data_IF_059802672736
#
_entry.id   IF_059802672736
#
_cell.length_a   1.000
_cell.length_b   1.000
_cell.length_c   1.000
_cell.angle_alpha   90.00
_cell.angle_beta   90.00
_cell.angle_gamma   90.00
#
_symmetry.space_group_name_H-M   'P 1'
#
loop_
_entity.id
_entity.type
_entity.pdbx_description
1 polymer ?
#
# COMPACT_ATOMS: atom_id res chain seq x y z
N UNK A 1 -7.80 -53.19 -28.53
CA UNK A 1 -6.89 -54.08 -27.36
C UNK A 1 -5.57 -53.09 -26.81
N UNK A 2 -5.30 -53.03 -25.78
CA UNK A 2 -3.65 -52.95 -25.92
C UNK A 2 -3.44 -52.48 -24.23
N UNK A 3 -3.87 -53.25 -23.18
CA UNK A 3 -3.58 -52.69 -21.96
C UNK A 3 -2.43 -52.26 -21.23
N UNK A 4 -1.88 -51.13 -21.24
CA UNK A 4 -0.81 -51.17 -20.22
C UNK A 4 -0.86 -50.58 -18.93
N UNK A 5 -0.14 -51.92 -18.10
CA UNK A 5 -0.28 -51.86 -16.69
C UNK A 5 0.71 -50.85 -15.86
N UNK A 6 0.08 -49.87 -15.16
CA UNK A 6 0.98 -49.47 -13.72
C UNK A 6 1.63 -50.51 -12.92
N UNK A 7 3.20 -50.35 -12.94
CA UNK A 7 4.09 -50.43 -12.20
C UNK A 7 4.04 -49.93 -10.86
N UNK A 8 3.46 -50.30 -9.64
CA UNK A 8 3.13 -50.13 -8.37
C UNK A 8 4.77 -50.30 -7.78
N UNK A 9 5.79 -49.11 -7.57
CA UNK A 9 6.97 -48.75 -7.01
C UNK A 9 6.55 -49.11 -5.48
N UNK A 10 6.77 -50.43 -4.65
CA UNK A 10 6.57 -50.15 -3.21
C UNK A 10 8.16 -50.44 -2.85
N UNK A 11 8.05 -48.86 -1.80
CA UNK A 11 9.66 -48.44 -1.23
C UNK A 11 9.28 -49.32 0.31
N UNK A 12 10.02 -50.37 0.45
CA UNK A 12 10.03 -50.84 1.63
C UNK A 12 11.34 -49.62 2.96
N UNK A 13 10.68 -49.61 3.93
CA UNK A 13 11.69 -48.48 4.34
C UNK A 13 12.00 -49.58 5.33
N UNK A 14 13.75 -49.69 5.17
CA UNK A 14 14.48 -50.32 5.80
C UNK A 14 14.68 -49.72 6.99
N UNK A 15 14.60 -49.84 8.46
CA UNK A 15 15.12 -49.61 9.67
C UNK A 15 16.75 -49.74 9.88
N UNK A 16 17.32 -48.51 9.93
CA UNK A 16 18.53 -48.39 10.94
C UNK A 16 18.85 -47.03 10.54
N UNK A 17 19.56 -46.52 12.08
CA UNK A 17 20.19 -45.09 11.98
C UNK A 17 19.20 -43.63 12.17
N UNK A 18 18.89 -43.63 13.45
CA UNK A 18 18.11 -42.20 13.63
C UNK A 18 18.89 -41.63 15.25
N UNK A 19 20.25 -40.69 14.89
CA UNK A 19 20.49 -40.13 16.26
C UNK A 19 19.61 -39.30 17.13
N UNK A 20 19.26 -39.52 18.29
CA UNK A 20 18.41 -39.12 19.17
C UNK A 20 19.54 -37.86 19.54
N UNK A 21 18.83 -36.88 19.90
CA UNK A 21 19.08 -35.42 20.34
C UNK A 21 19.23 -35.33 22.11
N UNK A 22 20.46 -35.42 22.53
CA UNK A 22 21.12 -35.12 23.50
C UNK A 22 20.48 -33.96 25.09
N UNK A 23 19.94 -34.91 25.49
CA UNK A 23 19.56 -33.56 26.81
C UNK A 23 21.18 -32.64 27.35
N UNK A 24 20.33 -31.60 27.39
CA UNK A 24 21.58 -30.31 28.20
C UNK A 24 20.78 -29.33 29.16
N UNK A 25 20.20 -29.23 29.97
CA UNK A 25 19.50 -28.68 31.11
C UNK A 25 20.50 -27.79 31.73
N UNK A 26 20.25 -26.63 31.90
CA UNK A 26 20.50 -25.45 33.05
C UNK A 26 20.62 -24.37 32.66
N UNK A 27 20.36 -23.36 33.07
CA UNK A 27 19.74 -23.08 34.30
C UNK A 27 18.46 -21.84 34.67
N UNK A 28 18.07 -21.67 35.42
CA UNK A 28 16.61 -20.89 35.80
C UNK A 28 17.28 -19.19 36.21
N UNK A 29 16.75 -18.17 35.58
CA UNK A 29 17.06 -16.60 36.05
C UNK A 29 15.47 -16.02 35.61
N UNK A 30 14.88 -16.22 36.66
CA UNK A 30 13.42 -15.30 36.95
C UNK A 30 14.34 -14.42 37.86
N UNK A 31 13.27 -12.83 36.70
CA UNK A 31 14.35 -11.36 37.09
C UNK A 31 13.11 -10.66 36.02
N UNK A 32 11.84 -10.15 37.01
CA UNK A 32 10.84 -9.03 36.91
C UNK A 32 11.93 -7.62 37.17
N UNK A 33 11.07 -6.80 36.48
CA UNK A 33 11.70 -4.93 36.77
C UNK A 33 12.03 -4.98 37.95
N UNK A 34 13.59 -4.06 37.89
CA UNK A 34 13.65 -3.18 39.07
C UNK A 34 13.99 -1.81 38.51
N UNK A 35 13.09 -0.86 38.91
CA UNK A 35 13.13 0.74 38.85
C UNK A 35 14.43 0.88 39.28
N UNK A 36 14.59 2.04 38.86
CA UNK A 36 14.95 2.61 39.80
C UNK A 36 14.66 4.54 38.89
N UNK A 37 14.48 5.27 40.39
CA UNK A 37 13.69 6.93 39.85
C UNK A 37 14.72 7.56 40.25
N UNK A 38 14.34 9.36 40.26
CA UNK A 38 14.81 10.38 41.47
C UNK A 38 16.04 10.99 39.95
N UNK A 39 15.75 12.27 40.05
CA UNK A 39 14.89 12.97 41.35
C UNK A 39 14.75 15.06 40.57
N UNK A 40 14.14 15.46 40.55
CA UNK A 40 13.89 16.79 40.73
C UNK A 40 14.14 17.86 40.21
N UNK A 41 13.39 19.58 39.89
CA UNK A 41 12.23 20.12 40.57
C UNK A 41 12.66 21.40 39.55
N UNK A 42 11.84 22.22 39.97
CA UNK A 42 11.04 23.16 40.29
C UNK A 42 9.82 23.55 40.12
N UNK A 43 8.75 23.88 40.80
CA UNK A 43 7.46 24.60 40.45
C UNK A 43 7.84 26.20 40.04
N UNK A 44 7.16 26.74 39.43
CA UNK A 44 6.58 27.85 39.83
C UNK A 44 5.45 28.71 38.96
N UNK A 45 5.16 29.65 40.14
CA UNK A 45 3.22 29.47 39.79
C UNK A 45 3.08 31.11 39.06
N UNK A 46 1.93 31.52 39.45
CA UNK A 46 0.49 32.81 39.23
C UNK A 46 1.21 33.59 37.64
N UNK A 47 -0.06 34.50 37.59
CA UNK A 47 -0.45 35.58 38.07
C UNK A 47 -1.07 36.31 36.69
N UNK A 48 -2.11 36.31 36.47
CA UNK A 48 -2.99 37.72 36.24
C UNK A 48 -2.45 39.07 35.70
N UNK A 49 -2.94 39.32 34.92
CA UNK A 49 -2.93 41.14 34.55
C UNK A 49 -4.00 42.06 33.15
N UNK A 50 -5.10 42.32 33.89
CA UNK A 50 -6.00 42.86 33.14
C UNK A 50 -5.08 44.24 32.53
N UNK A 51 -5.39 44.86 31.20
CA UNK A 51 -5.72 46.05 31.43
C UNK A 51 -6.22 46.91 30.04
N UNK A 52 -7.56 47.95 29.73
CA UNK A 52 -7.82 47.97 29.16
C UNK A 52 -7.23 49.49 27.96
N UNK A 53 -7.87 49.60 26.79
CA UNK A 53 -7.93 50.88 26.38
C UNK A 53 -8.60 51.25 25.50
N UNK A 54 -9.84 52.21 25.56
CA UNK A 54 -10.49 52.65 24.95
C UNK A 54 -10.21 53.67 23.44
N UNK A 55 -11.01 53.27 22.50
CA UNK A 55 -10.99 54.40 21.46
C UNK A 55 -12.50 54.60 21.48
N UNK A 56 -13.14 55.59 21.00
CA UNK A 56 -14.29 55.89 21.12
C UNK A 56 -14.56 56.94 19.89
N UNK A 57 -16.04 57.13 19.08
CA UNK A 57 -16.79 58.59 18.35
C UNK A 57 -16.58 57.50 16.88
N UNK A 58 -17.76 57.35 16.24
CA UNK A 58 -18.89 59.00 16.44
C UNK A 58 -20.32 58.61 15.96
N UNK A 59 -21.55 59.01 16.12
CA UNK A 59 -22.30 58.89 16.37
C UNK A 59 -23.20 59.55 14.90
N UNK A 60 -23.72 59.53 13.84
CA UNK A 60 -24.95 59.82 13.28
C UNK A 60 -26.18 59.18 12.57
N UNK A 61 -27.14 59.61 13.11
CA UNK A 61 -28.58 59.07 12.98
C UNK A 61 -28.77 59.07 11.50
N UNK A 62 -29.76 57.85 11.43
CA UNK A 62 -31.34 58.91 10.57
C UNK A 62 -32.50 57.84 11.02
N UNK A 63 -33.44 58.02 11.55
CA UNK A 63 -34.94 57.15 12.02
C UNK A 63 -35.84 57.41 11.17
N UNK A 64 -36.78 55.94 11.26
CA UNK A 64 -38.21 56.43 10.67
C UNK A 64 -38.82 55.83 9.83
N UNK A 65 -38.95 54.86 9.43
CA UNK A 65 -40.79 53.95 9.32
C UNK A 65 -41.47 54.40 8.33
N UNK A 66 -42.44 53.81 8.21
CA UNK A 66 -42.80 52.48 7.86
C UNK A 66 -43.51 52.35 6.32
N UNK A 67 -43.51 51.14 6.24
CA UNK A 67 -44.53 50.67 5.13
C UNK A 67 -44.48 48.94 4.67
N UNK A 68 -45.68 48.75 5.24
CA UNK A 68 -46.14 47.51 3.86
C UNK A 68 -45.76 46.02 5.02
N UNK A 69 -46.06 45.45 6.44
CA UNK A 69 -46.99 43.92 6.03
C UNK A 69 -47.26 43.72 5.13
N UNK A 70 -46.59 43.10 3.82
CA UNK A 70 -46.41 42.03 3.26
C UNK A 70 -45.99 40.81 3.54
N UNK A 71 -46.12 40.48 4.37
CA UNK A 71 -46.00 39.36 4.94
C UNK A 71 -46.46 38.33 3.92
N UNK A 72 -45.38 38.09 3.19
CA UNK A 72 -45.53 36.77 2.31
C UNK A 72 -45.09 35.90 3.10
N UNK A 73 -45.41 35.46 3.92
CA UNK A 73 -45.90 34.29 4.35
C UNK A 73 -46.86 33.32 3.51
N UNK A 74 -46.04 33.18 2.34
CA UNK A 74 -46.23 32.05 1.87
C UNK A 74 -45.15 30.94 2.69
N UNK A 75 -46.26 30.57 3.53
CA UNK A 75 -47.33 29.67 3.59
C UNK A 75 -48.41 29.34 2.40
N UNK A 76 -47.38 29.71 1.36
CA UNK A 76 -47.80 28.46 0.21
C UNK A 76 -47.05 27.14 0.85
N UNK A 77 -47.55 26.04 0.77
CA UNK A 77 -46.72 25.00 0.72
C UNK A 77 -46.18 24.31 -1.07
N UNK A 78 -45.15 25.27 -1.16
CA UNK A 78 -44.57 25.24 -2.30
C UNK A 78 -43.94 23.99 -2.00
N UNK A 79 -43.81 23.06 -2.65
CA UNK A 79 -43.15 21.45 -3.15
C UNK A 79 -41.47 22.29 -2.79
N UNK A 80 -41.01 22.14 -2.10
CA UNK A 80 -39.56 22.27 -1.86
C UNK A 80 -38.45 21.62 -3.23
N UNK A 81 -38.02 22.62 -3.76
CA UNK A 81 -37.35 22.31 -5.06
C UNK A 81 -35.83 22.64 -5.06
N UNK A 82 -35.36 20.99 -5.43
CA UNK A 82 -33.79 20.92 -5.42
C UNK A 82 -33.11 22.21 -6.84
N UNK A 83 -31.66 22.55 -6.24
CA UNK A 83 -31.04 23.13 -7.27
C UNK A 83 -31.19 24.51 -7.11
N UNK A 84 -32.23 25.35 -6.50
CA UNK A 84 -32.33 26.52 -6.82
C UNK A 84 -31.21 27.23 -5.30
N UNK A 85 -30.49 27.10 -4.97
CA UNK A 85 -29.41 27.56 -4.19
C UNK A 85 -30.32 27.94 -2.64
N UNK A 86 -31.60 27.56 -2.44
CA UNK A 86 -32.02 28.08 -1.17
C UNK A 86 -32.68 26.71 -0.47
N UNK A 87 -31.91 26.13 0.77
CA UNK A 87 -32.17 24.91 1.83
C UNK A 87 -33.45 25.22 2.35
N UNK A 88 -34.46 24.80 1.56
CA UNK A 88 -35.68 24.62 2.33
C UNK A 88 -36.30 23.47 3.34
N UNK A 89 -37.48 23.14 3.89
CA UNK A 89 -37.69 22.35 4.64
C UNK A 89 -37.96 21.22 3.81
N UNK A 90 -37.11 20.09 4.57
CA UNK A 90 -36.88 19.11 3.81
C UNK A 90 -36.07 18.41 3.27
N UNK A 91 -34.99 19.83 2.61
CA UNK A 91 -33.70 19.49 1.75
C UNK A 91 -32.80 19.12 3.45
N UNK A 92 -31.59 18.63 3.20
CA UNK A 92 -30.75 18.37 3.95
C UNK A 92 -29.33 19.58 3.27
N UNK A 93 -29.60 19.63 2.09
CA UNK A 93 -28.34 20.47 1.43
C UNK A 93 -29.30 21.14 0.08
N UNK A 94 -29.05 22.41 -0.30
CA UNK A 94 -29.01 23.03 -1.89
C UNK A 94 -27.79 23.62 -2.31
N UNK A 95 -27.28 23.35 -3.38
CA UNK A 95 -26.08 23.90 -3.92
C UNK A 95 -26.17 24.74 -5.40
N UNK A 96 -27.65 25.01 -5.76
CA UNK A 96 -28.01 25.58 -6.58
C UNK A 96 -27.94 25.19 -8.31
N UNK A 97 -27.64 23.66 -8.06
CA UNK A 97 -27.50 23.07 -9.66
C UNK A 97 -28.22 21.52 -9.45
N UNK A 98 -28.04 20.82 -10.31
CA UNK A 98 -28.88 19.20 -10.84
C UNK A 98 -27.73 18.65 -10.99
N UNK A 99 -26.69 18.98 -10.07
CA UNK A 99 -25.28 17.87 -10.52
C UNK A 99 -25.20 16.67 -9.61
N UNK A 100 -25.18 15.57 -9.40
CA UNK A 100 -25.30 14.37 -8.66
C UNK A 100 -23.78 14.31 -8.03
N UNK A 101 -22.55 14.96 -8.70
CA UNK A 101 -20.95 14.87 -8.16
C UNK A 101 -20.28 15.93 -7.19
N UNK A 102 -21.70 16.45 -6.75
CA UNK A 102 -21.50 17.73 -6.02
C UNK A 102 -21.91 17.33 -4.53
N UNK A 103 -21.14 17.74 -3.53
CA UNK A 103 -21.75 17.74 -2.43
C UNK A 103 -23.21 17.59 -1.88
N UNK A 104 -23.80 17.98 -2.67
CA UNK A 104 -25.42 18.16 -2.92
C UNK A 104 -26.04 17.09 -4.24
N UNK A 105 -26.48 15.66 -3.58
CA UNK A 105 -27.48 15.26 -4.43
C UNK A 105 -28.51 16.12 -5.27
N UNK A 106 -29.09 15.46 -6.50
CA UNK A 106 -30.57 16.16 -7.00
C UNK A 106 -31.60 16.30 -6.12
N UNK A 107 -31.88 15.15 -5.69
CA UNK A 107 -32.73 14.75 -4.41
C UNK A 107 -32.42 15.86 -3.07
N UNK A 108 -31.68 16.59 -3.06
CA UNK A 108 -31.12 17.91 -2.39
C UNK A 108 -30.83 16.31 -0.53
N UNK A 109 -30.49 15.33 -0.81
CA UNK A 109 -29.34 14.70 0.46
C UNK A 109 -27.58 15.46 0.57
N UNK A 110 -27.45 14.71 1.27
CA UNK A 110 -26.10 14.85 1.41
C UNK A 110 -25.58 13.14 0.91
N UNK A 111 -24.36 13.30 0.60
CA UNK A 111 -23.88 12.30 -0.16
C UNK A 111 -23.58 10.99 0.80
N UNK A 112 -24.11 9.95 0.77
CA UNK A 112 -23.68 8.47 1.20
C UNK A 112 -23.11 7.76 0.24
N UNK A 113 -22.34 7.08 1.41
CA UNK A 113 -21.15 6.18 0.65
C UNK A 113 -21.70 5.02 1.27
N UNK A 114 -23.42 4.75 0.45
CA UNK A 114 -24.10 3.01 0.33
C UNK A 114 -25.04 3.36 -0.26
N UNK A 115 -25.05 4.22 -1.28
CA UNK A 115 -26.72 4.43 -1.80
C UNK A 115 -26.79 4.31 -3.38
N UNK A 116 -24.97 3.95 -3.90
CA UNK A 116 -25.01 3.42 -5.18
C UNK A 116 -25.17 4.34 -5.98
N UNK A 117 -24.98 5.71 -5.58
CA UNK A 117 -24.45 7.05 -6.63
C UNK A 117 -23.44 6.92 -6.21
N UNK A 118 -22.48 7.34 -7.72
CA UNK A 118 -21.39 8.24 -7.37
C UNK A 118 -21.67 10.01 -7.64
N UNK A 119 -20.90 10.44 -6.11
CA UNK A 119 -21.10 11.88 -5.29
C UNK A 119 -20.50 12.19 -4.52
N UNK A 120 -20.47 13.48 -4.49
CA UNK A 120 -20.03 14.29 -3.55
C UNK A 120 -18.02 14.11 -3.34
N UNK A 121 -17.13 13.21 -2.63
CA UNK A 121 -15.70 13.14 -3.31
C UNK A 121 -15.83 11.97 -3.29
N UNK A 122 -16.18 11.00 -3.76
CA UNK A 122 -16.41 9.59 -3.94
C UNK A 122 -15.58 9.31 -5.22
N UNK A 123 -14.34 8.79 -5.33
CA UNK A 123 -13.74 8.10 -6.03
C UNK A 123 -14.14 6.96 -6.82
N UNK A 124 -14.38 6.33 -6.03
CA UNK A 124 -15.75 5.13 -7.08
C UNK A 124 -16.66 4.94 -6.25
N UNK A 125 -17.72 4.34 -7.41
CA UNK A 125 -19.11 3.95 -6.54
C UNK A 125 -18.85 3.65 -5.28
N UNK A 126 -19.39 4.69 -4.38
CA UNK A 126 -19.87 4.31 -2.89
C UNK A 126 -18.48 4.09 -1.90
N UNK A 127 -17.32 4.82 -2.09
CA UNK A 127 -15.80 4.98 -1.91
C UNK A 127 -14.49 5.68 -1.92
N UNK A 128 -14.17 6.16 -1.67
CA UNK A 128 -12.77 7.38 -1.94
C UNK A 128 -13.51 8.52 -1.28
N UNK A 129 -12.64 9.10 -1.04
CA UNK A 129 -12.41 10.69 -0.17
C UNK A 129 -13.11 10.76 1.30
N UNK A 130 -13.74 11.37 1.48
CA UNK A 130 -15.05 11.09 2.68
C UNK A 130 -15.57 9.83 3.23
N UNK A 131 -15.76 8.83 2.01
CA UNK A 131 -15.82 7.37 2.55
C UNK A 131 -14.60 6.06 2.36
N UNK A 132 -15.36 4.84 2.80
CA UNK A 132 -14.28 4.07 3.17
C UNK A 132 -13.48 3.52 2.00
N UNK A 133 -11.69 3.62 1.62
CA UNK A 133 -11.38 3.22 0.65
C UNK A 133 -12.04 2.36 -0.04
N UNK A 134 -11.54 2.64 -1.14
CA UNK A 134 -11.80 2.16 -2.64
C UNK A 134 -11.50 0.74 -2.65
N UNK A 135 -11.82 -0.30 -2.81
CA UNK A 135 -11.54 -1.87 -3.52
C UNK A 135 -10.78 -2.15 -4.43
N UNK A 136 -10.37 -3.34 -4.34
CA UNK A 136 -9.14 -3.54 -5.97
C UNK A 136 -9.94 -3.24 -6.88
N UNK A 137 -8.81 -2.90 -8.01
CA UNK A 137 -8.95 -2.28 -9.13
C UNK A 137 -10.63 -1.03 -9.39
N UNK A 138 -10.97 -0.63 -8.32
CA UNK A 138 -11.90 0.44 -8.08
C UNK A 138 -10.69 1.94 -8.59
N UNK A 139 -11.65 2.81 -8.77
CA UNK A 139 -10.78 4.28 -8.67
C UNK A 139 -10.65 5.15 -7.71
N UNK A 140 -9.57 5.78 -8.02
CA UNK A 140 -8.75 6.60 -6.98
C UNK A 140 -8.27 8.23 -7.61
N UNK A 141 -7.87 9.07 -6.98
CA UNK A 141 -6.95 10.22 -7.47
C UNK A 141 -6.21 10.42 -6.30
N UNK A 142 -5.41 9.83 -4.85
CA UNK A 142 -4.99 9.35 -4.22
C UNK A 142 -4.81 8.27 -3.62
N UNK A 143 -4.13 7.74 -2.46
CA UNK A 143 -3.32 6.81 -1.53
C UNK A 143 -4.58 6.54 -0.64
N UNK A 144 -4.88 7.41 -0.19
CA UNK A 144 -5.94 7.74 0.90
C UNK A 144 -7.34 6.87 0.69
N UNK A 145 -7.41 7.15 -0.91
CA UNK A 145 -8.99 6.56 -1.19
C UNK A 145 -9.19 5.56 -1.60
N UNK A 146 -7.85 4.65 -1.60
CA UNK A 146 -7.73 2.77 -1.05
C UNK A 146 -8.19 2.43 -0.11
N UNK A 147 -8.73 1.20 -0.03
CA UNK A 147 -8.60 -0.08 1.16
C UNK A 147 -7.07 -0.31 1.48
N UNK A 148 -6.97 -0.08 2.61
CA UNK A 148 -5.92 -0.27 3.29
C UNK A 148 -5.41 -1.90 2.63
N UNK A 149 -3.73 -1.53 2.35
CA UNK A 149 -2.77 -2.26 1.66
C UNK A 149 -3.14 -2.09 0.32
N UNK A 150 -3.66 -1.34 -0.38
CA UNK A 150 -3.37 -1.09 -1.96
C UNK A 150 -2.76 0.43 -1.87
N UNK A 151 -2.86 0.70 -3.04
CA UNK A 151 -2.08 2.26 -3.04
C UNK A 151 -2.80 2.48 -4.72
N UNK A 152 -2.87 4.23 -5.06
CA UNK A 152 -3.60 4.40 -5.96
C UNK A 152 -2.75 4.47 -6.91
N UNK A 153 -2.43 4.21 -8.55
CA UNK A 153 -1.71 3.60 -9.44
C UNK A 153 -1.74 5.07 -10.39
N UNK A 154 -0.88 5.20 -11.44
CA UNK A 154 -1.11 6.18 -12.06
C UNK A 154 -2.36 6.15 -13.23
N UNK A 155 -2.77 4.78 -13.48
CA UNK A 155 -4.56 4.86 -14.05
C UNK A 155 -5.36 5.16 -13.51
N UNK A 156 -5.02 5.76 -12.18
CA UNK A 156 -6.44 6.22 -11.64
C UNK A 156 -6.99 5.10 -10.57
N UNK A 157 -6.48 3.75 -10.21
CA UNK A 157 -6.91 2.45 -10.03
C UNK A 157 -6.21 2.22 -8.72
N UNK A 158 -6.84 2.17 -7.53
CA UNK A 158 -6.64 1.29 -6.35
C UNK A 158 -6.01 -0.33 -6.59
N UNK A 159 -4.48 -0.41 -6.31
CA UNK A 159 -3.65 -1.56 -6.64
C UNK A 159 -2.99 -1.94 -5.47
N UNK A 160 -2.59 -2.99 -5.62
CA UNK A 160 -1.51 -3.31 -4.80
C UNK A 160 -0.01 -2.84 -5.29
N UNK A 161 0.68 -2.22 -4.53
CA UNK A 161 1.79 -2.00 -5.56
C UNK A 161 2.94 -2.36 -3.69
N UNK A 162 3.68 -3.30 -4.02
CA UNK A 162 4.52 -3.64 -3.27
C UNK A 162 6.18 -3.63 -3.73
N UNK A 163 7.26 -3.09 -2.86
CA UNK A 163 8.77 -3.22 -3.25
C UNK A 163 9.16 -4.52 -2.75
N UNK A 164 9.39 -5.47 -3.43
CA UNK A 164 10.49 -6.36 -3.15
C UNK A 164 11.93 -6.22 -2.96
N UNK A 165 12.32 -6.38 -1.99
CA UNK A 165 14.09 -6.07 -1.71
C UNK A 165 14.54 -7.80 -1.53
N UNK A 166 15.58 -7.74 -2.44
CA UNK A 166 16.16 -9.31 -1.82
C UNK A 166 18.30 -9.05 -2.26
N UNK A 167 18.17 -9.11 -1.24
CA UNK A 167 19.65 -8.76 -0.31
C UNK A 167 20.69 -10.23 0.08
N UNK A 168 21.09 -10.43 -0.88
CA UNK A 168 21.72 -11.87 -0.77
C UNK A 168 23.49 -11.78 0.73
N UNK A 169 23.32 -10.81 1.24
CA UNK A 169 24.07 -10.63 2.67
C UNK A 169 23.22 -11.54 3.77
N UNK A 170 22.03 -11.10 3.83
CA UNK A 170 20.73 -11.72 4.49
C UNK A 170 20.50 -12.92 4.24
N UNK A 171 20.12 -12.98 2.90
CA UNK A 171 19.31 -14.25 2.26
C UNK A 171 20.17 -15.00 1.65
N UNK A 172 20.42 -16.42 2.01
CA UNK A 172 22.15 -16.93 1.49
C UNK A 172 21.87 -17.94 2.45
N UNK A 173 21.08 -19.18 1.91
CA UNK A 173 21.15 -20.61 1.71
C UNK A 173 19.73 -21.52 1.38
N UNK A 174 19.23 -21.23 0.40
CA UNK A 174 18.28 -21.72 0.04
C UNK A 174 16.88 -21.19 -0.27
N UNK A 175 15.84 -21.82 -0.51
CA UNK A 175 14.37 -21.47 -0.67
C UNK A 175 13.42 -20.97 0.97
N UNK A 176 14.27 -21.11 1.71
CA UNK A 176 13.70 -20.15 3.40
C UNK A 176 14.03 -19.30 3.50
N UNK A 177 15.06 -18.41 2.51
CA UNK A 177 15.72 -16.92 3.19
C UNK A 177 15.96 -16.10 1.89
N UNK A 178 14.54 -16.11 1.38
CA UNK A 178 14.02 -14.65 0.64
C UNK A 178 13.42 -13.93 1.46
N UNK A 179 13.20 -12.55 0.58
CA UNK A 179 12.03 -12.02 1.00
C UNK A 179 10.64 -11.87 0.40
N UNK A 180 9.66 -11.78 1.47
CA UNK A 180 8.00 -12.13 0.89
C UNK A 180 7.42 -11.22 1.30
N UNK A 181 6.56 -11.15 0.33
CA UNK A 181 5.53 -10.20 0.20
C UNK A 181 4.13 -11.15 0.56
N UNK A 182 3.82 -10.82 2.29
CA UNK A 182 2.71 -11.73 2.75
C UNK A 182 1.27 -11.60 1.89
N UNK A 183 0.53 -12.61 1.77
CA UNK A 183 -1.05 -12.26 2.08
C UNK A 183 -1.35 -11.55 0.19
N UNK A 184 -0.70 -11.83 -0.99
CA UNK A 184 -0.96 -11.21 -2.22
C UNK A 184 -1.99 -11.88 -2.98
N UNK A 185 -3.29 -11.23 -3.26
CA UNK A 185 -4.66 -11.98 -4.07
C UNK A 185 -3.54 -12.45 -5.38
N UNK A 186 -4.74 -13.31 -5.53
CA UNK A 186 -4.59 -13.98 -7.16
C UNK A 186 -5.03 -13.43 -8.32
N UNK A 187 -3.96 -13.62 -9.20
CA UNK A 187 -3.63 -12.34 -10.25
C UNK A 187 -2.72 -12.11 -11.32
N UNK A 188 -3.09 -11.35 -11.65
CA UNK A 188 -1.77 -11.09 -12.34
C UNK A 188 -1.24 -10.12 -12.34
N UNK A 189 0.09 -9.92 -12.35
CA UNK A 189 1.03 -8.76 -12.02
C UNK A 189 1.97 -8.44 -12.71
N UNK A 190 2.50 -7.03 -12.84
CA UNK A 190 3.62 -6.54 -13.18
C UNK A 190 4.91 -6.62 -12.20
N UNK A 191 5.90 -7.45 -12.89
CA UNK A 191 7.50 -7.29 -11.64
C UNK A 191 8.43 -6.29 -12.40
N UNK A 192 8.18 -4.70 -12.02
CA UNK A 192 9.48 -4.25 -12.72
C UNK A 192 10.60 -4.22 -11.73
N UNK A 193 11.83 -4.29 -12.44
CA UNK A 193 13.10 -4.09 -11.78
C UNK A 193 13.39 -2.43 -11.64
N UNK A 194 13.67 -2.13 -10.62
CA UNK A 194 13.48 -0.75 -9.51
C UNK A 194 15.22 -0.74 -9.67
N UNK A 195 14.91 0.93 -9.62
CA UNK A 195 17.02 1.29 -9.49
C UNK A 195 17.30 0.88 -8.21
N UNK A 196 18.56 -0.35 -8.58
CA UNK A 196 18.89 -0.97 -7.02
C UNK A 196 20.58 -0.73 -6.63
N UNK A 197 20.77 -0.90 -5.63
CA UNK A 197 22.03 -1.29 -5.50
C UNK A 197 22.72 -2.59 -5.93
N UNK A 198 23.37 -2.66 -6.68
CA UNK A 198 24.15 -3.88 -7.07
C UNK A 198 25.48 -4.21 -6.51
N UNK A 199 25.28 -5.86 -6.54
CA UNK A 199 26.32 -5.87 -5.70
C UNK A 199 27.73 -5.38 -6.02
N UNK A 200 28.31 -5.48 -4.55
CA UNK A 200 29.42 -4.98 -4.01
C UNK A 200 30.49 -6.34 -4.12
N UNK A 201 31.71 -6.67 -4.53
CA UNK A 201 32.57 -7.39 -4.06
C UNK A 201 33.34 -6.90 -3.17
N UNK A 202 33.66 -7.11 -1.96
CA UNK A 202 34.86 -6.81 -0.89
C UNK A 202 35.90 -7.97 -1.06
N UNK A 203 37.25 -7.01 -0.93
CA UNK A 203 38.70 -7.54 -1.19
C UNK A 203 38.50 -8.77 0.21
N UNK A 204 39.15 -10.20 0.08
CA UNK A 204 40.13 -10.58 -1.08
C UNK A 204 39.16 -11.19 -1.83
N UNK A 205 38.31 -10.93 -2.09
CA UNK A 205 36.90 -11.74 -3.72
C UNK A 205 37.50 -10.76 -4.75
N UNK A 206 38.12 -11.69 -5.54
CA UNK A 206 37.96 -11.32 -7.14
C UNK A 206 36.47 -11.61 -7.35
N UNK A 207 35.99 -10.46 -8.39
CA UNK A 207 34.04 -11.40 -9.07
C UNK A 207 35.07 -12.42 -10.08
N UNK A 208 33.98 -13.46 -10.46
CA UNK A 208 35.02 -14.52 -11.16
C UNK A 208 36.07 -13.51 -12.40
N UNK A 209 36.30 -14.23 -13.14
CA UNK A 209 37.30 -13.61 -14.41
C UNK A 209 36.24 -13.33 -15.49
N UNK A 210 34.90 -13.49 -15.30
CA UNK A 210 34.18 -13.93 -16.17
C UNK A 210 32.61 -13.12 -15.84
N UNK A 211 32.93 -11.62 -15.15
CA UNK A 211 31.83 -10.75 -15.37
C UNK A 211 30.77 -10.90 -14.31
N UNK A 212 29.69 -9.84 -14.36
CA UNK A 212 28.45 -10.03 -13.67
C UNK A 212 27.47 -10.43 -14.07
N UNK A 213 26.17 -11.47 -13.45
CA UNK A 213 24.76 -11.54 -13.79
C UNK A 213 24.11 -11.73 -12.38
N UNK A 214 22.77 -11.52 -12.94
CA UNK A 214 21.42 -10.91 -11.88
C UNK A 214 20.53 -12.49 -12.37
N UNK A 215 20.23 -13.46 -11.69
CA UNK A 215 18.46 -14.32 -11.86
C UNK A 215 17.95 -13.96 -10.61
N UNK A 216 16.71 -14.00 -10.45
CA UNK A 216 16.06 -14.43 -9.22
C UNK A 216 14.58 -15.08 -9.32
N UNK A 217 14.56 -16.14 -8.58
CA UNK A 217 13.39 -16.91 -8.43
C UNK A 217 12.12 -16.81 -7.13
N UNK A 218 11.31 -16.68 -7.74
CA UNK A 218 9.89 -16.96 -6.28
C UNK A 218 9.51 -18.69 -6.17
N UNK A 219 9.09 -18.73 -5.08
CA UNK A 219 8.54 -19.58 -4.91
C UNK A 219 6.84 -19.70 -5.67
N UNK A 220 6.63 -20.65 -5.63
CA UNK A 220 5.12 -21.58 -6.45
C UNK A 220 5.56 -21.58 -7.78
N UNK A 221 6.71 -21.63 -8.46
CA UNK A 221 7.05 -21.64 -9.74
C UNK A 221 6.94 -20.17 -10.20
N UNK A 222 6.78 -19.54 -9.77
CA UNK A 222 6.98 -18.35 -10.56
C UNK A 222 8.27 -17.34 -10.90
N UNK A 223 8.67 -17.50 -12.23
CA UNK A 223 10.09 -17.56 -12.49
C UNK A 223 10.33 -15.89 -13.59
N UNK A 224 10.67 -15.33 -12.87
CA UNK A 224 11.12 -13.84 -13.35
C UNK A 224 12.58 -13.85 -14.88
N UNK A 225 11.82 -14.76 -15.74
CA UNK A 225 12.86 -14.88 -16.76
C UNK A 225 13.49 -13.41 -17.60
N UNK A 226 12.64 -11.97 -17.47
CA UNK A 226 12.55 -11.15 -17.91
C UNK A 226 13.55 -10.26 -17.19
N UNK A 227 13.38 -10.48 -15.71
CA UNK A 227 14.11 -9.40 -14.61
C UNK A 227 15.68 -10.17 -14.54
N UNK A 228 15.98 -10.80 -15.47
CA UNK A 228 17.06 -11.24 -15.35
C UNK A 228 18.30 -10.80 -16.51
N UNK A 229 19.44 -10.75 -16.43
CA UNK A 229 20.58 -10.48 -16.92
C UNK A 229 20.65 -11.58 -18.39
N UNK A 230 21.06 -11.14 -19.38
CA UNK A 230 20.89 -12.38 -20.71
C UNK A 230 22.02 -13.71 -20.40
N UNK A 231 21.18 -14.41 -20.70
CA UNK A 231 21.88 -15.41 -20.46
C UNK A 231 23.74 -15.65 -21.39
N UNK A 232 25.09 -15.75 -20.56
CA UNK A 232 26.20 -15.71 -21.49
C UNK A 232 26.59 -14.37 -22.08
N UNK A 233 25.94 -13.33 -21.43
CA UNK A 233 26.15 -11.71 -21.21
C UNK A 233 26.88 -11.54 -20.08
N UNK A 234 28.18 -11.38 -20.09
CA UNK A 234 29.04 -10.88 -18.88
C UNK A 234 29.44 -9.15 -19.01
N UNK A 235 29.26 -8.58 -17.93
CA UNK A 235 29.19 -7.38 -18.09
C UNK A 235 30.64 -6.57 -17.36
N UNK A 236 31.02 -5.39 -17.85
CA UNK A 236 32.71 -5.19 -16.75
C UNK A 236 32.10 -4.34 -15.30
N UNK A 237 30.98 -3.80 -15.31
CA UNK A 237 30.89 -2.93 -13.89
C UNK A 237 28.89 -3.73 -13.65
N UNK A 238 29.16 -3.93 -12.44
CA UNK A 238 27.66 -3.96 -11.49
C UNK A 238 26.71 -2.85 -12.49
N UNK A 239 26.92 -1.62 -12.51
CA UNK A 239 25.86 -0.63 -13.38
C UNK A 239 25.69 -0.71 -14.27
N UNK A 240 26.55 -1.72 -15.29
CA UNK A 240 26.35 -2.05 -16.67
C UNK A 240 25.62 -3.36 -16.73
N UNK A 241 25.48 -4.17 -15.65
CA UNK A 241 24.77 -5.10 -15.98
C UNK A 241 23.43 -4.65 -15.54
N UNK A 242 23.80 -3.93 -14.31
CA UNK A 242 22.10 -3.48 -13.56
C UNK A 242 21.45 -2.55 -14.34
N UNK A 243 21.46 -1.76 -15.05
CA UNK A 243 21.59 -0.66 -16.39
C UNK A 243 20.95 -1.74 -17.67
N UNK A 244 20.88 -3.11 -17.57
CA UNK A 244 20.65 -4.36 -18.85
C UNK A 244 19.72 -4.70 -18.51
N UNK A 245 19.16 -4.66 -16.88
CA UNK A 245 17.77 -4.86 -16.14
C UNK A 245 17.02 -3.68 -15.97
N UNK A 246 17.61 -2.61 -15.58
CA UNK A 246 16.33 -1.51 -14.93
C UNK A 246 15.86 -1.56 -15.84
N UNK A 247 14.07 -1.29 -15.68
CA UNK A 247 12.66 -0.40 -15.97
C UNK A 247 12.76 -1.89 -17.05
N UNK A 248 13.50 -2.88 -16.93
CA UNK A 248 12.30 -4.05 -17.66
C UNK A 248 11.70 -4.61 -16.83
N UNK A 249 9.87 -4.55 -17.23
CA UNK A 249 8.91 -5.05 -16.92
C UNK A 249 8.05 -6.60 -17.19
N UNK A 250 8.02 -7.43 -16.38
CA UNK A 250 7.76 -9.24 -16.68
C UNK A 250 6.23 -8.89 -16.17
N UNK A 251 5.20 -9.59 -16.81
CA UNK A 251 3.64 -9.75 -16.38
C UNK A 251 4.52 -11.80 -16.08
N UNK A 252 3.27 -11.67 -14.59
CA UNK A 252 3.17 -13.37 -14.20
C UNK A 252 1.81 -13.31 -13.90
N UNK A 253 1.04 -14.53 -13.80
CA UNK A 253 0.38 -14.55 -12.89
C UNK A 253 0.87 -15.22 -11.44
N UNK A 254 0.12 -15.13 -10.65
CA UNK A 254 -0.20 -16.07 -9.15
C UNK A 254 -0.89 -16.37 -8.53
N UNK A 255 -1.07 -17.32 -7.65
CA UNK A 255 -2.15 -17.92 -7.51
C UNK A 255 -2.59 -17.29 -6.14
N UNK A 256 -1.87 -16.36 -5.57
CA UNK A 256 -2.09 -15.82 -4.32
C UNK A 256 -1.43 -16.41 -3.13
N UNK A 257 -1.72 -15.65 -1.86
CA UNK A 257 -0.68 -16.44 -0.89
C UNK A 257 0.12 -15.68 -1.06
N UNK A 258 1.53 -16.35 -0.10
CA UNK A 258 3.01 -15.94 0.13
C UNK A 258 3.70 -15.52 -1.12
N UNK A 259 4.48 -14.28 -1.52
CA UNK A 259 5.57 -14.33 -2.34
C UNK A 259 6.56 -14.50 -2.11
N UNK A 260 7.56 -15.26 -1.83
CA UNK A 260 8.69 -15.47 -1.42
C UNK A 260 9.77 -15.20 -2.58
N UNK A 261 10.80 -14.59 -2.96
CA UNK A 261 11.62 -14.11 -3.97
C UNK A 261 13.02 -14.35 -2.92
N UNK A 262 14.08 -15.10 -4.04
CA UNK A 262 15.70 -15.56 -3.72
C UNK A 262 16.39 -14.97 -4.40
N UNK A 263 17.40 -15.19 -4.36
CA UNK A 263 18.39 -15.30 -5.38
C UNK A 263 19.28 -16.88 -5.40
N UNK A 264 19.34 -17.44 -6.70
CA UNK A 264 19.47 -18.72 -7.15
C UNK A 264 20.85 -19.13 -6.94
N UNK A 265 22.12 -18.67 -6.14
CA UNK A 265 23.32 -18.59 -5.93
C UNK A 265 23.77 -19.05 -4.51
N UNK A 266 24.22 -19.98 -3.95
CA UNK A 266 24.37 -20.98 -3.38
C UNK A 266 25.78 -20.65 -2.28
N UNK A 267 26.40 -19.48 -3.04
CA UNK A 267 27.46 -19.22 -2.45
C UNK A 267 27.42 -17.70 -1.82
N UNK A 268 27.60 -17.42 -0.23
CA UNK A 268 27.24 -16.30 0.43
C UNK A 268 28.64 -15.35 0.41
N UNK A 269 29.79 -16.11 0.81
CA UNK A 269 31.13 -15.21 1.31
C UNK A 269 31.47 -14.60 0.40
N UNK A 270 31.28 -14.46 -1.03
CA UNK A 270 31.75 -14.25 -1.76
C UNK A 270 31.54 -12.92 -2.18
N UNK A 271 29.99 -12.80 -2.42
CA UNK A 271 29.49 -11.65 -3.28
C UNK A 271 28.03 -10.82 -1.82
N UNK A 272 28.36 -9.77 -2.03
CA UNK A 272 27.27 -8.64 -1.15
C UNK A 272 26.24 -7.80 -1.96
N UNK A 273 25.36 -7.08 -1.57
CA UNK A 273 24.32 -6.37 -2.57
C UNK A 273 22.79 -6.76 -2.34
N UNK A 274 22.06 -6.15 -3.01
CA UNK A 274 20.89 -5.72 -3.37
C UNK A 274 20.06 -5.58 -4.62
N UNK A 275 18.88 -6.02 -4.75
CA UNK A 275 17.89 -6.37 -6.23
C UNK A 275 16.60 -5.41 -5.64
N UNK A 276 16.08 -4.66 -6.33
CA UNK A 276 14.82 -4.26 -5.64
C UNK A 276 14.11 -4.13 -7.18
N UNK A 277 12.72 -4.85 -6.75
CA UNK A 277 11.79 -4.54 -7.76
C UNK A 277 10.09 -4.65 -7.28
N UNK A 278 9.23 -3.72 -8.20
CA UNK A 278 7.99 -3.81 -7.80
C UNK A 278 7.25 -4.52 -7.97
N UNK A 279 6.52 -4.93 -7.45
CA UNK A 279 5.09 -5.80 -7.88
C UNK A 279 3.81 -5.21 -7.43
N UNK A 280 3.34 -4.80 -9.35
CA UNK A 280 2.02 -4.23 -9.39
C UNK A 280 0.63 -5.37 -9.72
N UNK A 281 0.12 -5.11 -9.39
CA UNK A 281 -1.39 -5.90 -9.52
C UNK A 281 -2.15 -5.25 -10.46
N UNK A 282 -2.30 -6.07 -11.70
CA UNK A 282 -2.67 -5.74 -12.97
C UNK A 282 -4.03 -6.15 -12.83
N UNK A 283 -4.98 -4.64 -13.33
CA UNK A 283 -6.43 -5.13 -13.14
C UNK A 283 -6.56 -5.02 -14.92
N UNK A 284 -7.55 -6.04 -14.71
CA UNK A 284 -7.98 -5.95 -16.23
C UNK A 284 -9.19 -5.28 -16.35
N UNK A 285 -9.19 -4.86 -17.82
CA UNK A 285 -9.90 -4.01 -18.54
C UNK A 285 -11.24 -4.36 -18.78
N UNK A 286 -12.09 -4.25 -17.90
CA UNK A 286 -13.77 -4.58 -18.10
C UNK A 286 -14.21 -3.56 -19.25
#
# INVERSE_FOLDING_TARGET
>A
MRRLGYSLISISCLASGCPSPEEGGFDSFTGAPTSNSASQGSDDESGSGSTSSSGAADATSSSSEPADSSSSSSSGGGVPVCGNAVVERGEQCDDGNDSEQDTCTTSCEVPRCDDRILDGDETDLDCGGACQGCELCLGCSVADDCAPGLSCNDDGRCTVHEVMSVSWVGNCGGAAQGNTIDGLPLGTYLATALPSAGTIWLPPFNPPSTGYFYEIQCAGGVVLDELRTPPGVRYPSVATAFAAVTADTQEFDFLGGDLTCYKTDGTCPDNSGSVEFSIDYLCESN
#
